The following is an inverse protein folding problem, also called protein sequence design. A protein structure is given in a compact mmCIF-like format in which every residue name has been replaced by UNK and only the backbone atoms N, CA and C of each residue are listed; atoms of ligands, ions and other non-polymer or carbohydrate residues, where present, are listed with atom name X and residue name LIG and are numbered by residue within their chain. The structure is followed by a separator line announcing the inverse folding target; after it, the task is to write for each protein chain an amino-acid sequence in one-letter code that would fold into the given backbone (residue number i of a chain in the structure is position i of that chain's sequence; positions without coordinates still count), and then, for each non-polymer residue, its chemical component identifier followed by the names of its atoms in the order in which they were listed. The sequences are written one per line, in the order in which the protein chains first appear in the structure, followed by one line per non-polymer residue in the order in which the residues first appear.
data_IF_847096197599
#
_entry.id   IF_847096197599
#
_cell.length_a   1.000
_cell.length_b   1.000
_cell.length_c   1.000
_cell.angle_alpha   90.00
_cell.angle_beta   90.00
_cell.angle_gamma   90.00
#
_symmetry.space_group_name_H-M   'P 1'
#
loop_
_entity.id
_entity.type
_entity.pdbx_description
1 polymer ?
#
# COMPACT_ATOMS: atom_id res chain seq x y z
N UNK A 1 19.87 20.14 -16.73
CA UNK A 1 19.29 19.11 -15.78
C UNK A 1 18.61 20.04 -14.62
N UNK A 2 17.81 20.23 -13.93
CA UNK A 2 16.60 20.48 -13.12
C UNK A 2 16.61 19.71 -11.90
N UNK A 3 17.48 20.02 -11.08
CA UNK A 3 17.42 19.08 -9.79
C UNK A 3 16.53 19.62 -7.93
N UNK A 4 15.81 19.10 -7.81
CA UNK A 4 14.67 19.82 -6.83
C UNK A 4 15.16 19.01 -5.37
N UNK A 5 15.53 20.12 -4.36
CA UNK A 5 15.64 19.37 -3.30
C UNK A 5 15.06 20.04 -1.93
N UNK A 6 14.94 18.97 -0.95
CA UNK A 6 13.90 19.80 0.20
C UNK A 6 14.42 18.93 1.75
N UNK A 7 14.35 19.37 3.02
CA UNK A 7 13.94 18.84 3.85
C UNK A 7 12.94 18.26 4.41
N UNK A 8 13.02 16.87 4.37
CA UNK A 8 11.70 15.90 4.54
C UNK A 8 11.36 15.97 6.29
N UNK A 9 10.09 15.73 6.55
CA UNK A 9 9.44 16.64 7.67
C UNK A 9 9.65 15.60 8.77
N UNK A 10 9.79 13.91 8.28
CA UNK A 10 9.96 12.87 9.42
C UNK A 10 11.01 12.39 10.08
N UNK A 11 12.09 12.42 8.95
CA UNK A 11 13.63 12.16 9.16
C UNK A 11 14.38 13.12 9.50
N UNK A 12 14.21 15.17 9.08
CA UNK A 12 14.54 15.86 9.39
C UNK A 12 16.20 16.34 8.45
N UNK A 13 16.03 15.09 7.10
CA UNK A 13 16.98 15.43 6.42
C UNK A 13 17.28 15.98 5.13
N UNK A 14 18.39 16.23 4.38
CA UNK A 14 18.25 17.06 3.16
C UNK A 14 17.67 15.83 2.15
N UNK A 15 16.80 15.79 1.46
CA UNK A 15 16.22 14.90 0.58
C UNK A 15 15.93 15.52 -0.95
N UNK A 16 16.34 14.41 -2.40
CA UNK A 16 16.16 14.89 -3.45
C UNK A 16 14.41 14.67 -3.44
N UNK A 17 13.05 15.38 -4.28
CA UNK A 17 12.14 15.58 -4.62
C UNK A 17 11.95 14.82 -5.73
N UNK A 18 12.88 15.33 -6.75
CA UNK A 18 12.87 14.72 -8.13
C UNK A 18 13.58 15.58 -9.39
N UNK A 19 13.91 14.78 -10.58
CA UNK A 19 14.71 15.70 -11.50
C UNK A 19 13.66 15.80 -12.82
N UNK A 20 14.13 16.81 -13.28
CA UNK A 20 13.49 16.67 -14.65
C UNK A 20 15.13 17.51 -16.22
N UNK A 21 14.56 17.13 -17.16
CA UNK A 21 15.71 17.46 -17.97
C UNK A 21 15.03 18.57 -18.87
N UNK A 22 14.98 19.66 -18.99
CA UNK A 22 14.98 21.15 -20.23
C UNK A 22 16.01 21.26 -21.13
N UNK A 23 15.77 21.67 -22.12
CA UNK A 23 16.66 21.76 -23.18
C UNK A 23 16.10 23.28 -23.30
N UNK A 24 17.74 24.29 -22.59
CA UNK A 24 17.61 25.75 -22.74
C UNK A 24 17.29 26.55 -23.96
N UNK A 25 18.08 25.51 -25.19
CA UNK A 25 17.83 26.51 -26.57
C UNK A 25 16.89 25.36 -27.23
N UNK A 26 15.99 26.30 -28.46
CA UNK A 26 15.92 25.52 -29.66
C UNK A 26 16.84 24.83 -30.52
N UNK A 27 15.75 23.94 -31.22
CA UNK A 27 16.93 23.15 -32.53
C UNK A 27 17.64 24.51 -33.47
N UNK A 28 16.88 25.69 -33.44
CA UNK A 28 17.30 26.53 -34.53
C UNK A 28 18.25 27.48 -33.20
N UNK A 29 18.49 27.39 -32.38
CA UNK A 29 19.83 27.64 -31.10
C UNK A 29 19.26 28.99 -30.30
N UNK A 30 17.84 29.39 -30.47
CA UNK A 30 17.37 30.61 -29.66
C UNK A 30 17.03 30.27 -28.43
N UNK A 31 17.12 30.95 -27.41
CA UNK A 31 16.96 30.85 -25.99
C UNK A 31 15.65 30.45 -25.99
N UNK A 32 14.37 29.61 -25.14
CA UNK A 32 13.42 29.13 -24.93
C UNK A 32 12.57 30.29 -23.83
N UNK A 33 12.65 31.02 -24.40
CA UNK A 33 12.00 32.94 -23.03
C UNK A 33 10.92 32.42 -23.17
N UNK A 34 10.90 32.62 -21.64
CA UNK A 34 8.89 32.01 -21.65
C UNK A 34 8.93 31.43 -19.82
N UNK A 35 7.57 31.14 -19.61
CA UNK A 35 7.09 30.22 -18.65
C UNK A 35 7.24 29.11 -19.00
N UNK A 36 7.77 27.69 -17.89
CA UNK A 36 7.90 26.77 -18.69
C UNK A 36 7.61 25.77 -17.30
N UNK A 37 6.63 24.94 -17.63
CA UNK A 37 6.19 23.86 -16.58
C UNK A 37 6.89 22.54 -16.92
N UNK A 38 7.23 21.64 -15.99
CA UNK A 38 8.11 20.40 -16.38
C UNK A 38 7.56 19.57 -15.41
N UNK A 39 7.23 18.32 -14.94
CA UNK A 39 7.00 17.09 -14.35
C UNK A 39 8.36 16.67 -13.46
N UNK A 40 8.47 15.86 -12.52
CA UNK A 40 9.29 15.76 -11.83
C UNK A 40 9.36 13.97 -11.67
N UNK A 41 10.76 13.79 -11.94
CA UNK A 41 10.71 11.94 -11.89
C UNK A 41 11.93 12.13 -10.42
N UNK A 42 11.31 10.05 -10.11
CA UNK A 42 12.25 9.70 -8.83
C UNK A 42 13.33 9.06 -9.59
N UNK A 43 14.96 9.74 -10.64
CA UNK A 43 15.31 8.83 -10.93
C UNK A 43 17.20 9.59 -11.33
N UNK A 44 17.81 9.32 -11.59
CA UNK A 44 19.09 9.43 -12.20
C UNK A 44 18.92 9.25 -13.55
N UNK A 45 19.76 9.78 -14.53
CA UNK A 45 20.42 9.71 -15.81
C UNK A 45 21.16 8.12 -15.64
N UNK A 46 20.98 7.39 -16.74
CA UNK A 46 21.56 6.18 -16.43
C UNK A 46 23.19 6.47 -16.65
N UNK A 47 23.80 5.55 -15.82
CA UNK A 47 25.45 5.85 -15.74
C UNK A 47 26.54 5.44 -17.01
N UNK A 48 26.47 6.24 -17.79
CA UNK A 48 27.50 5.69 -19.05
C UNK A 48 27.10 6.48 -20.10
N UNK A 49 25.49 7.18 -19.98
CA UNK A 49 25.21 8.56 -21.40
C UNK A 49 25.98 9.53 -21.53
N UNK A 50 26.65 9.81 -22.87
CA UNK A 50 27.01 11.32 -22.57
C UNK A 50 26.39 12.38 -22.13
N UNK A 51 26.55 13.76 -22.28
CA UNK A 51 25.57 14.65 -22.14
C UNK A 51 25.09 14.81 -23.23
N UNK A 52 25.57 14.98 -24.17
CA UNK A 52 25.21 15.07 -25.65
C UNK A 52 23.63 14.31 -26.37
N UNK A 53 23.72 12.82 -24.99
CA UNK A 53 22.56 11.88 -25.16
C UNK A 53 20.88 12.30 -24.59
N UNK A 54 21.28 12.92 -23.49
CA UNK A 54 20.47 12.88 -22.70
C UNK A 54 19.08 13.92 -23.27
N UNK A 55 17.89 13.35 -23.61
CA UNK A 55 17.09 14.73 -24.37
C UNK A 55 16.13 14.62 -22.80
N UNK A 56 15.00 15.37 -23.29
CA UNK A 56 14.26 15.67 -21.70
C UNK A 56 13.27 14.84 -21.82
N UNK A 57 12.85 13.89 -22.52
CA UNK A 57 12.16 12.59 -22.06
C UNK A 57 13.05 11.29 -21.29
N UNK A 58 14.46 11.74 -21.39
CA UNK A 58 15.32 10.96 -20.69
C UNK A 58 14.84 10.19 -19.66
N UNK A 59 13.67 10.70 -18.53
CA UNK A 59 13.50 10.62 -17.25
C UNK A 59 12.36 9.95 -16.96
N UNK A 60 11.82 10.01 -18.67
CA UNK A 60 9.95 9.49 -18.47
C UNK A 60 10.04 8.02 -18.55
N UNK A 61 10.82 6.99 -17.77
CA UNK A 61 10.98 5.98 -18.11
C UNK A 61 11.01 5.65 -16.60
N UNK A 62 11.19 6.33 -15.42
CA UNK A 62 11.17 6.36 -14.03
C UNK A 62 9.87 6.94 -13.18
N UNK A 63 9.67 6.40 -11.97
CA UNK A 63 8.61 6.40 -11.40
C UNK A 63 8.61 8.21 -11.81
N UNK A 64 6.88 8.80 -11.77
CA UNK A 64 7.03 10.45 -12.05
C UNK A 64 6.67 10.42 -9.95
N UNK A 65 6.66 11.58 -9.85
CA UNK A 65 6.49 12.38 -8.48
C UNK A 65 5.24 12.67 -8.91
N UNK A 66 3.92 12.33 -7.32
CA UNK A 66 2.84 12.19 -7.63
C UNK A 66 3.00 13.74 -7.55
N UNK A 67 1.57 14.59 -8.33
CA UNK A 67 0.99 15.99 -8.30
C UNK A 67 2.11 16.98 -7.88
N UNK A 68 3.44 16.69 -8.21
CA UNK A 68 4.90 17.48 -8.42
C UNK A 68 4.96 18.10 -9.49
N UNK A 69 5.07 19.76 -9.65
CA UNK A 69 5.43 19.83 -10.83
C UNK A 69 6.25 21.11 -10.70
N UNK A 70 7.50 21.83 -11.61
CA UNK A 70 8.55 22.65 -11.62
C UNK A 70 7.70 23.60 -12.46
N UNK A 71 7.44 25.05 -12.28
CA UNK A 71 7.29 26.36 -12.77
C UNK A 71 8.68 27.00 -12.80
N UNK A 72 9.29 27.26 -13.91
CA UNK A 72 10.80 28.56 -13.98
C UNK A 72 10.62 28.94 -15.10
N UNK A 73 11.20 30.20 -14.95
CA UNK A 73 11.04 31.23 -16.34
C UNK A 73 12.44 31.18 -16.83
N UNK A 74 12.86 31.32 -18.09
CA UNK A 74 13.70 31.68 -18.82
C UNK A 74 13.64 33.16 -19.39
N UNK A 75 15.19 33.84 -18.47
CA UNK A 75 14.56 35.07 -19.41
C UNK A 75 16.09 35.39 -20.00
N UNK A 76 15.84 36.90 -20.86
CA UNK A 76 16.77 37.03 -21.78
C UNK A 76 17.44 38.04 -20.70
N UNK A 77 19.07 37.91 -20.88
CA UNK A 77 19.35 39.04 -20.17
C UNK A 77 18.95 40.31 -20.50
N UNK A 78 18.19 40.73 -19.54
CA UNK A 78 17.67 42.29 -19.04
C UNK A 78 18.04 43.39 -18.23
N UNK A 79 18.52 44.12 -18.32
CA UNK A 79 18.77 44.86 -16.99
C UNK A 79 17.35 45.24 -16.06
N UNK A 80 16.53 45.36 -16.73
CA UNK A 80 15.20 45.37 -15.70
C UNK A 80 14.66 44.52 -15.23
N UNK A 81 13.96 44.14 -14.17
CA UNK A 81 13.86 43.15 -12.92
C UNK A 81 11.92 43.32 -13.65
N UNK A 82 11.80 41.84 -13.97
CA UNK A 82 10.20 41.67 -14.74
C UNK A 82 9.73 41.06 -13.90
N UNK A 83 8.53 41.54 -13.67
CA UNK A 83 7.13 40.83 -12.60
C UNK A 83 7.40 39.50 -12.53
N UNK A 84 7.25 38.82 -11.85
CA UNK A 84 6.61 37.30 -11.69
C UNK A 84 5.02 37.24 -12.18
N UNK A 85 5.20 36.00 -13.32
CA UNK A 85 3.27 36.04 -13.73
C UNK A 85 3.18 35.53 -12.90
N UNK A 86 1.34 35.57 -12.78
CA UNK A 86 0.65 34.40 -11.65
C UNK A 86 0.18 33.18 -12.92
N UNK A 87 0.66 32.20 -11.69
CA UNK A 87 0.05 30.73 -12.20
C UNK A 87 -1.62 30.83 -13.00
N UNK A 88 -2.43 31.43 -12.47
CA UNK A 88 -3.53 31.73 -13.17
C UNK A 88 -3.28 32.15 -14.68
N UNK A 89 -2.11 32.95 -15.40
CA UNK A 89 -1.96 33.29 -16.12
C UNK A 89 -1.65 32.39 -17.48
N UNK A 90 -2.02 32.07 -18.75
CA UNK A 90 -1.92 31.03 -19.23
C UNK A 90 -0.04 31.15 -19.89
N UNK A 91 0.54 32.02 -19.17
CA UNK A 91 1.99 32.19 -19.01
C UNK A 91 3.06 30.92 -19.63
N UNK A 92 2.91 29.90 -17.88
CA UNK A 92 3.43 28.58 -18.40
C UNK A 92 3.17 27.33 -19.60
N UNK A 93 3.82 27.34 -20.41
CA UNK A 93 4.21 26.39 -21.85
C UNK A 93 3.51 25.04 -20.86
N UNK A 94 2.68 24.24 -20.48
CA UNK A 94 2.53 22.93 -20.03
C UNK A 94 3.13 22.31 -21.39
N UNK A 95 4.11 22.06 -21.79
CA UNK A 95 4.93 21.08 -21.93
C UNK A 95 4.19 18.85 -21.35
N UNK A 96 4.27 19.24 -20.25
CA UNK A 96 3.94 17.99 -19.64
C UNK A 96 2.11 17.59 -19.50
N UNK A 97 1.44 16.40 -19.69
CA UNK A 97 0.17 16.38 -19.24
C UNK A 97 -0.70 16.30 -18.25
N UNK A 98 -1.93 16.67 -18.78
CA UNK A 98 -3.13 17.14 -17.25
C UNK A 98 -2.47 16.52 -15.81
N UNK A 99 -2.32 16.40 -14.69
CA UNK A 99 -2.68 15.52 -13.78
C UNK A 99 -3.61 14.47 -13.57
N UNK A 100 -3.31 13.33 -13.38
CA UNK A 100 -4.25 12.06 -13.53
C UNK A 100 -5.43 12.52 -12.31
N UNK A 101 -6.19 11.44 -12.42
CA UNK A 101 -6.86 11.52 -11.32
C UNK A 101 -6.60 11.29 -9.91
N UNK A 102 -5.93 10.37 -9.67
CA UNK A 102 -4.41 10.20 -8.09
C UNK A 102 -3.85 11.47 -7.84
N UNK A 103 -3.50 12.34 -9.28
CA UNK A 103 -2.51 13.50 -8.50
C UNK A 103 -3.28 14.22 -8.29
N UNK A 104 -4.50 14.67 -9.23
CA UNK A 104 -5.79 15.73 -8.72
C UNK A 104 -6.34 15.58 -7.21
N UNK A 105 -6.37 14.11 -7.12
CA UNK A 105 -6.83 14.04 -5.54
C UNK A 105 -5.56 14.54 -4.65
N UNK A 106 -4.29 14.11 -4.90
CA UNK A 106 -2.99 14.48 -3.98
C UNK A 106 -3.26 16.21 -3.98
N UNK A 107 -2.81 16.77 -4.86
CA UNK A 107 -3.24 18.26 -5.00
C UNK A 107 -4.28 19.07 -4.26
N UNK A 108 -5.58 18.04 -4.42
CA UNK A 108 -6.52 18.76 -3.60
C UNK A 108 -6.33 18.77 -2.06
N UNK A 109 -5.69 17.18 -1.70
CA UNK A 109 -5.35 16.65 -0.29
C UNK A 109 -4.20 18.00 0.31
N UNK A 110 -3.34 18.41 -0.32
CA UNK A 110 -2.68 19.29 -0.33
C UNK A 110 -3.41 20.43 -0.05
N UNK A 111 -4.20 21.07 -0.60
CA UNK A 111 -4.84 22.33 -0.76
C UNK A 111 -5.94 22.23 0.53
N UNK A 112 -6.10 20.99 1.19
CA UNK A 112 -6.81 21.40 2.54
C UNK A 112 -5.41 21.17 3.74
N UNK A 113 -4.18 20.87 3.95
CA UNK A 113 -3.43 21.13 4.41
C UNK A 113 -3.52 22.02 5.15
N UNK A 114 -3.23 22.01 6.78
CA UNK A 114 -3.29 23.31 8.06
C UNK A 114 -2.03 24.08 7.48
N UNK A 115 -0.97 23.72 7.01
CA UNK A 115 0.33 24.35 6.80
C UNK A 115 0.18 25.14 5.41
N UNK A 116 -1.05 24.96 4.49
CA UNK A 116 -1.09 25.25 3.67
C UNK A 116 -0.97 27.32 3.52
N UNK A 117 -1.12 27.72 4.62
CA UNK A 117 -1.37 29.31 4.84
C UNK A 117 -0.29 29.70 5.64
N UNK A 118 0.95 28.64 5.83
CA UNK A 118 2.32 29.16 6.25
C UNK A 118 3.24 29.30 5.25
N UNK A 119 4.09 30.31 5.29
CA UNK A 119 5.15 31.20 4.68
C UNK A 119 6.64 29.96 4.77
N UNK A 120 7.27 29.69 3.82
CA UNK A 120 8.66 29.23 3.64
C UNK A 120 9.28 29.64 5.21
N UNK A 121 9.15 30.89 5.34
CA UNK A 121 10.20 31.50 6.88
C UNK A 121 9.33 30.32 7.79
N UNK A 122 7.89 30.66 8.09
CA UNK A 122 7.60 29.54 9.51
C UNK A 122 7.51 28.28 9.06
N UNK A 123 7.41 27.51 8.04
CA UNK A 123 8.26 25.87 7.94
C UNK A 123 9.32 25.75 8.04
N UNK A 124 10.15 26.34 7.96
CA UNK A 124 11.86 26.67 7.78
C UNK A 124 12.25 26.96 9.42
N UNK A 125 11.47 27.70 9.90
CA UNK A 125 11.73 28.07 11.50
C UNK A 125 11.28 26.59 12.79
N UNK A 126 9.81 26.74 12.14
CA UNK A 126 9.77 24.94 12.50
C UNK A 126 10.32 23.87 12.57
N UNK A 127 11.34 24.16 11.27
CA UNK A 127 12.26 22.56 11.23
C UNK A 127 13.26 22.95 11.96
N UNK A 128 13.55 23.95 12.04
CA UNK A 128 14.85 24.44 12.42
C UNK A 128 14.47 24.30 14.33
N UNK A 129 14.02 24.64 14.94
CA UNK A 129 13.66 24.44 16.10
C UNK A 129 13.36 22.90 16.30
N UNK A 130 12.58 22.23 15.39
CA UNK A 130 13.03 20.52 15.80
C UNK A 130 13.93 19.68 15.61
N UNK A 131 15.12 20.78 14.69
CA UNK A 131 16.04 20.34 14.61
C UNK A 131 17.21 20.70 15.90
N UNK A 132 17.12 21.69 16.48
CA UNK A 132 17.61 22.54 17.26
C UNK A 132 17.23 22.36 18.80
N UNK A 133 17.43 21.29 19.31
CA UNK A 133 17.27 21.48 20.81
C UNK A 133 17.56 22.81 21.67
N UNK A 134 18.45 23.94 21.09
CA UNK A 134 18.31 25.05 22.04
C UNK A 134 17.30 26.13 21.14
N UNK A 135 16.44 26.80 22.08
CA UNK A 135 15.64 27.70 21.28
C UNK A 135 16.38 29.11 21.35
N UNK A 136 17.43 28.66 19.85
CA UNK A 136 17.82 30.63 19.78
C UNK A 136 17.13 31.01 19.07
N UNK A 137 16.67 32.69 19.48
CA UNK A 137 15.84 33.10 18.96
C UNK A 137 16.24 33.43 17.65
N UNK A 138 16.32 33.40 15.90
CA UNK A 138 16.32 34.39 14.91
C UNK A 138 18.22 33.54 15.22
N UNK A 139 18.84 33.30 15.17
CA UNK A 139 19.81 32.48 14.53
C UNK A 139 19.80 32.01 12.40
N UNK A 140 20.41 32.77 12.29
CA UNK A 140 19.81 33.45 10.80
C UNK A 140 19.40 32.21 10.03
N UNK A 141 18.28 32.32 9.48
CA UNK A 141 17.63 31.23 9.22
C UNK A 141 18.24 30.90 7.70
N UNK A 142 18.94 32.01 7.00
CA UNK A 142 19.37 32.17 5.86
C UNK A 142 21.13 31.40 5.95
N UNK A 143 21.85 31.68 7.02
CA UNK A 143 22.68 30.44 7.12
C UNK A 143 22.23 29.60 7.46
N UNK A 144 21.16 29.13 8.20
CA UNK A 144 21.18 27.92 8.81
C UNK A 144 20.96 27.13 7.49
N UNK A 145 19.73 27.59 6.65
CA UNK A 145 19.54 26.44 5.46
C UNK A 145 20.59 26.79 4.18
N UNK A 146 21.42 27.49 4.14
CA UNK A 146 22.40 27.19 3.69
C UNK A 146 23.78 26.30 3.95
N UNK A 147 23.63 26.44 5.31
CA UNK A 147 24.41 25.23 6.15
C UNK A 147 23.45 24.00 6.01
N UNK A 148 22.50 23.61 5.99
CA UNK A 148 22.17 22.35 5.19
C UNK A 148 21.76 21.48 4.10
N UNK A 149 21.95 22.91 3.10
CA UNK A 149 22.35 23.01 2.09
C UNK A 149 23.70 22.61 1.19
N UNK A 150 24.40 23.09 1.81
CA UNK A 150 26.08 22.76 1.75
C UNK A 150 26.72 21.87 2.51
N UNK A 151 26.40 21.55 3.80
CA UNK A 151 26.71 20.18 4.73
C UNK A 151 26.09 18.68 4.30
N UNK A 152 26.09 18.64 2.64
CA UNK A 152 25.88 17.42 2.26
C UNK A 152 27.18 16.45 2.66
N UNK A 153 26.96 15.68 3.38
CA UNK A 153 27.73 14.61 3.93
C UNK A 153 28.50 14.13 2.98
N UNK A 154 29.11 13.13 2.94
CA UNK A 154 30.38 12.35 1.65
C UNK A 154 29.10 11.31 1.29
N UNK A 155 28.33 11.32 2.00
CA UNK A 155 27.01 10.58 1.31
C UNK A 155 26.12 11.40 0.76
N UNK A 156 25.87 11.18 -0.94
CA UNK A 156 24.93 11.87 -1.36
C UNK A 156 23.56 11.76 -0.71
N UNK A 157 22.37 12.74 -0.91
CA UNK A 157 20.98 13.09 -0.24
C UNK A 157 20.27 12.12 -1.10
N UNK A 158 19.65 11.02 -0.18
CA UNK A 158 18.37 10.08 -0.20
C UNK A 158 17.47 10.76 -1.39
N UNK A 159 17.00 10.29 -2.30
CA UNK A 159 15.23 10.06 -2.89
C UNK A 159 14.35 10.23 -2.08
N UNK A 160 13.48 11.04 -2.44
CA UNK A 160 12.51 10.78 -1.55
C UNK A 160 11.50 9.74 -1.59
N UNK A 161 11.59 8.73 -0.38
CA UNK A 161 10.66 7.80 -0.29
C UNK A 161 9.45 8.35 -0.68
N UNK A 162 8.53 7.55 -1.73
CA UNK A 162 7.49 7.87 -2.38
C UNK A 162 6.35 6.82 -1.56
N UNK A 163 6.50 6.14 -0.30
CA UNK A 163 5.31 5.76 0.16
C UNK A 163 5.16 6.73 1.02
N UNK A 164 5.74 7.75 1.65
CA UNK A 164 5.26 8.73 2.26
C UNK A 164 5.69 9.96 1.19
N UNK A 165 5.24 9.97 0.04
CA UNK A 165 4.99 10.95 -0.61
C UNK A 165 3.62 11.86 -0.19
N UNK A 166 2.74 10.88 0.37
CA UNK A 166 0.99 11.65 0.43
C UNK A 166 1.13 11.50 2.02
N UNK A 167 0.58 12.44 2.77
CA UNK A 167 0.21 12.47 4.24
C UNK A 167 -1.20 11.68 4.08
N UNK A 168 -1.67 10.79 5.01
CA UNK A 168 -3.23 9.87 5.15
C UNK A 168 -3.85 10.98 5.63
N UNK A 169 -5.43 10.70 5.08
CA UNK A 169 -6.55 11.49 5.59
C UNK A 169 -7.64 10.50 5.54
N UNK A 170 -8.35 10.83 6.58
CA UNK A 170 -9.27 9.98 7.11
C UNK A 170 -10.55 10.03 5.78
N UNK A 171 -10.65 11.27 4.95
CA UNK A 171 -12.02 11.29 4.21
C UNK A 171 -11.29 10.20 2.81
N UNK A 172 -10.19 10.22 2.33
CA UNK A 172 -9.89 9.78 1.59
C UNK A 172 -9.29 8.23 1.56
N UNK A 173 -8.86 7.64 3.14
CA UNK A 173 -8.63 6.72 3.29
C UNK A 173 -7.37 4.99 2.75
N UNK A 174 -7.99 4.28 2.89
CA UNK A 174 -6.45 3.41 3.22
C UNK A 174 -7.08 2.15 2.16
N UNK A 175 -6.34 2.08 1.25
CA UNK A 175 -7.11 0.09 0.39
C UNK A 175 -5.93 -1.16 1.02
N UNK A 176 -6.92 -2.06 1.13
CA UNK A 176 -6.15 -3.36 1.84
C UNK A 176 -6.96 -4.74 0.64
N UNK A 177 -5.86 -5.30 0.57
CA UNK A 177 -6.28 -6.63 -0.17
C UNK A 177 -5.60 -7.53 0.44
N UNK A 178 -6.19 -8.83 0.71
CA UNK A 178 -5.16 -9.95 1.06
C UNK A 178 -4.98 -11.01 0.32
N UNK A 179 -3.63 -11.00 -0.71
CA UNK A 179 -3.79 -11.79 -1.47
C UNK A 179 -3.16 -13.27 -1.39
N UNK A 180 -3.39 -13.80 -0.70
CA UNK A 180 -2.60 -14.95 -0.52
C UNK A 180 -2.01 -15.39 0.98
N UNK A 181 -1.72 -17.19 1.39
CA UNK A 181 -1.26 -17.25 2.09
C UNK A 181 -0.69 -18.06 2.07
N UNK A 182 0.54 -19.14 2.58
CA UNK A 182 1.58 -20.01 3.10
C UNK A 182 1.78 -20.84 3.77
N UNK A 183 2.55 -21.80 4.21
CA UNK A 183 2.52 -22.45 5.12
C UNK A 183 1.53 -23.22 5.75
N UNK A 184 0.14 -22.82 5.40
CA UNK A 184 -1.03 -23.19 5.69
C UNK A 184 -1.15 -24.67 5.88
N UNK A 185 -2.00 -25.64 6.88
CA UNK A 185 -2.30 -26.90 6.84
C UNK A 185 -3.39 -27.47 5.91
N UNK A 186 -2.78 -29.02 5.35
CA UNK A 186 -3.47 -29.61 3.98
C UNK A 186 -4.98 -29.60 4.16
N UNK A 187 -5.54 -29.94 3.40
CA UNK A 187 -6.75 -30.23 3.72
C UNK A 187 -7.90 -30.03 4.78
N UNK A 188 -7.54 -28.18 4.23
CA UNK A 188 -8.57 -27.49 5.43
C UNK A 188 -8.70 -26.43 3.98
N UNK A 189 -10.27 -25.40 4.06
CA UNK A 189 -10.51 -24.49 3.68
C UNK A 189 -10.39 -23.10 4.35
N UNK A 190 -9.02 -22.31 4.09
CA UNK A 190 -9.17 -21.08 5.11
C UNK A 190 -9.73 -20.01 4.56
N UNK A 191 -9.88 -19.10 5.38
CA UNK A 191 -10.92 -17.62 5.07
C UNK A 191 -9.93 -16.71 5.75
N UNK A 192 -10.01 -15.64 5.68
CA UNK A 192 -9.04 -14.64 6.13
C UNK A 192 -10.27 -13.35 5.93
N UNK A 193 -10.24 -12.78 7.46
CA UNK A 193 -11.02 -11.84 8.37
C UNK A 193 -10.08 -10.91 8.89
N UNK A 194 -10.57 -9.59 8.56
CA UNK A 194 -9.36 -8.07 8.37
C UNK A 194 -10.34 -7.48 9.45
N UNK A 195 -9.76 -6.36 10.63
CA UNK A 195 -10.85 -5.63 11.10
C UNK A 195 -9.63 -4.25 11.41
N UNK A 196 -9.92 -3.57 11.57
CA UNK A 196 -9.22 -2.49 12.21
C UNK A 196 -9.43 -2.74 13.71
N UNK A 197 -8.17 -2.58 14.97
CA UNK A 197 -7.80 -1.85 15.64
C UNK A 197 -7.62 -0.51 15.97
N UNK A 198 -8.55 0.42 16.56
CA UNK A 198 -8.56 1.78 16.70
C UNK A 198 -6.79 2.41 17.35
N UNK A 199 -6.27 1.83 17.97
CA UNK A 199 -4.83 2.21 19.20
C UNK A 199 -5.68 2.78 20.02
N UNK A 200 -4.98 3.52 20.74
CA UNK A 200 -5.30 4.39 22.02
C UNK A 200 -6.19 4.65 22.38
N UNK A 201 -7.25 5.35 21.02
CA UNK A 201 -8.09 6.33 20.81
C UNK A 201 -9.05 5.43 21.69
N UNK A 202 -10.04 6.38 22.32
CA UNK A 202 -11.36 5.56 23.04
C UNK A 202 -12.02 4.94 21.71
N UNK A 203 -12.59 3.76 22.60
CA UNK A 203 -13.64 2.74 21.71
C UNK A 203 -14.42 3.65 21.36
N UNK A 204 -15.07 3.76 20.12
CA UNK A 204 -16.22 4.93 19.87
C UNK A 204 -17.44 4.16 20.74
N UNK A 205 -18.29 4.82 21.43
CA UNK A 205 -19.16 5.71 22.66
C UNK A 205 -20.45 4.54 22.13
N UNK A 206 -20.55 3.79 20.74
CA UNK A 206 -21.71 3.47 20.06
C UNK A 206 -22.59 2.47 20.72
N UNK A 207 -23.72 2.45 20.62
CA UNK A 207 -24.48 1.38 20.80
C UNK A 207 -24.28 -0.28 20.56
N UNK A 208 -24.56 -0.98 21.13
CA UNK A 208 -23.94 -2.58 21.12
C UNK A 208 -24.53 -3.48 19.24
N UNK A 209 -24.73 -2.60 18.42
CA UNK A 209 -24.85 -2.98 17.02
C UNK A 209 -24.36 -2.24 16.07
N UNK A 210 -23.53 -1.03 16.16
CA UNK A 210 -22.94 -0.69 15.00
C UNK A 210 -21.48 -0.52 15.99
N UNK A 211 -21.15 -1.34 16.77
CA UNK A 211 -19.77 -1.08 17.29
C UNK A 211 -18.84 -1.63 16.70
N UNK A 212 -17.78 -0.79 15.83
CA UNK A 212 -16.21 -1.00 15.94
C UNK A 212 -15.76 -2.35 15.73
N UNK A 213 -16.32 -2.93 14.85
CA UNK A 213 -16.24 -4.91 14.35
C UNK A 213 -17.50 -5.05 13.31
N UNK A 214 -16.60 -3.74 12.35
CA UNK A 214 -16.81 -3.72 10.96
C UNK A 214 -15.84 -4.45 10.09
N UNK A 215 -16.49 -5.84 9.49
CA UNK A 215 -15.33 -6.70 9.24
C UNK A 215 -15.38 -6.23 7.90
N UNK A 216 -14.15 -5.69 7.67
CA UNK A 216 -13.81 -4.85 6.58
C UNK A 216 -13.09 -5.71 5.09
N UNK A 217 -12.12 -6.39 5.34
CA UNK A 217 -12.04 -6.98 4.38
C UNK A 217 -12.21 -8.83 4.62
N UNK A 218 -12.79 -9.66 3.76
CA UNK A 218 -12.91 -10.62 3.29
C UNK A 218 -12.84 -11.59 2.71
N UNK A 219 -11.75 -12.51 2.53
CA UNK A 219 -11.24 -13.66 1.59
C UNK A 219 -12.50 -14.36 1.35
N UNK A 220 -13.09 -14.53 -0.03
CA UNK A 220 -14.40 -14.89 -0.40
C UNK A 220 -14.14 -16.06 -1.92
N UNK A 221 -13.17 -15.37 -3.04
CA UNK A 221 -12.87 -15.75 -3.90
C UNK A 221 -11.60 -16.31 -3.82
N UNK A 222 -11.26 -17.45 -4.06
CA UNK A 222 -10.58 -18.57 -4.42
C UNK A 222 -9.78 -18.84 -6.16
N UNK A 223 -8.43 -18.61 -6.09
CA UNK A 223 -7.75 -19.37 -6.81
C UNK A 223 -8.16 -20.72 -6.60
N UNK A 224 -7.90 -21.33 -7.57
CA UNK A 224 -8.56 -22.63 -7.31
C UNK A 224 -7.22 -23.33 -7.71
N UNK A 225 -6.43 -22.83 -9.12
CA UNK A 225 -5.10 -23.61 -9.13
C UNK A 225 -4.03 -23.37 -8.12
N UNK A 226 -4.28 -22.57 -6.76
CA UNK A 226 -3.16 -22.14 -6.26
C UNK A 226 -3.11 -23.58 -4.96
N UNK A 227 -2.16 -23.97 -4.22
CA UNK A 227 -1.97 -24.86 -3.42
C UNK A 227 -3.16 -24.57 -2.31
N UNK A 228 -3.40 -25.80 -1.84
CA UNK A 228 -4.09 -25.50 -0.36
C UNK A 228 -3.64 -25.19 0.72
N UNK A 229 -2.09 -25.27 0.77
CA UNK A 229 -1.15 -24.88 2.02
C UNK A 229 -0.32 -23.92 1.51
N UNK A 230 -0.54 -23.17 -0.22
CA UNK A 230 -1.02 -21.91 -0.33
C UNK A 230 -1.87 -21.34 -1.29
N UNK A 231 -2.93 -20.88 -0.17
CA UNK A 231 -4.14 -20.53 -1.48
C UNK A 231 -4.05 -18.86 -1.51
N UNK A 232 -4.08 -18.94 -2.76
CA UNK A 232 -4.25 -17.47 -3.22
C UNK A 232 -5.81 -16.97 -3.43
N UNK A 233 -6.44 -15.52 -2.81
CA UNK A 233 -7.43 -14.97 -2.99
C UNK A 233 -7.75 -13.62 -4.53
N UNK A 234 -8.68 -13.96 -4.87
CA UNK A 234 -8.81 -12.85 -5.96
C UNK A 234 -10.28 -12.13 -5.56
N UNK A 235 -10.32 -11.66 -4.28
CA UNK A 235 -10.73 -10.81 -3.81
C UNK A 235 -10.04 -9.29 -4.42
N UNK A 236 -11.22 -8.81 -4.94
CA UNK A 236 -10.93 -6.91 -4.61
C UNK A 236 -10.54 -6.23 -3.41
N UNK A 237 -10.02 -5.31 -3.47
CA UNK A 237 -9.64 -4.37 -2.48
C UNK A 237 -10.70 -3.56 -1.52
N UNK A 238 -10.22 -3.98 -0.70
CA UNK A 238 -11.36 -2.77 0.58
C UNK A 238 -10.72 -1.81 0.41
N UNK A 239 -11.21 -0.94 0.05
CA UNK A 239 -11.08 0.87 0.92
C UNK A 239 -11.66 1.23 2.74
N UNK A 240 -10.72 1.61 3.31
CA UNK A 240 -11.60 2.04 5.11
C UNK A 240 -10.98 2.83 4.92
N UNK A 241 -11.77 3.90 6.08
CA UNK A 241 -11.44 4.92 6.84
C UNK A 241 -11.01 5.01 8.15
N UNK A 242 -9.62 4.65 8.29
CA UNK A 242 -9.01 4.46 10.24
C UNK A 242 -8.82 5.81 10.51
N UNK A 243 -9.35 6.14 11.78
CA UNK A 243 -9.06 7.66 12.30
C UNK A 243 -7.40 7.47 12.39
N UNK A 244 -6.41 8.67 12.10
CA UNK A 244 -4.80 8.55 12.45
C UNK A 244 -4.47 8.67 13.36
N UNK A 245 -4.69 7.41 14.16
CA UNK A 245 -3.51 6.66 15.45
C UNK A 245 -2.47 6.37 15.35
N UNK A 246 -1.51 6.37 16.22
CA UNK A 246 0.20 5.96 15.80
C UNK A 246 0.29 4.59 16.28
N UNK A 247 -1.19 3.92 16.48
CA UNK A 247 -0.91 2.57 17.03
C UNK A 247 -2.17 1.60 16.30
N UNK A 248 -2.49 2.16 15.14
CA UNK A 248 -4.09 1.62 14.78
C UNK A 248 -3.15 0.26 13.55
N UNK A 249 -3.93 -0.74 13.77
CA UNK A 249 -3.36 -1.92 13.61
C UNK A 249 -4.32 -2.91 12.94
N UNK A 250 -4.18 -3.03 11.57
CA UNK A 250 -4.72 -4.43 10.84
C UNK A 250 -4.92 -5.66 12.18
N UNK A 251 -5.92 -6.30 12.08
CA UNK A 251 -5.80 -8.10 12.89
C UNK A 251 -6.44 -8.18 11.53
N UNK A 252 -6.08 -9.54 11.11
CA UNK A 252 -6.48 -10.61 10.22
C UNK A 252 -6.41 -12.04 11.18
N UNK A 253 -7.64 -12.29 11.14
CA UNK A 253 -7.93 -13.91 11.44
C UNK A 253 -7.77 -14.76 10.28
N UNK A 254 -7.56 -15.52 10.38
CA UNK A 254 -7.33 -16.63 9.47
C UNK A 254 -7.76 -17.57 10.02
N UNK A 255 -8.80 -18.50 9.89
CA UNK A 255 -10.10 -19.40 9.65
C UNK A 255 -9.91 -20.43 9.05
N UNK A 256 -9.48 -21.82 9.28
CA UNK A 256 -9.26 -23.23 8.54
C UNK A 256 -10.35 -24.17 8.95
N UNK A 257 -11.61 -24.42 7.81
CA UNK A 257 -12.31 -25.20 8.26
C UNK A 257 -11.97 -26.74 7.04
N UNK A 258 -12.57 -27.63 7.95
CA UNK A 258 -12.63 -28.83 7.34
C UNK A 258 -14.08 -29.26 6.09
N UNK A 259 -13.85 -28.73 5.26
CA UNK A 259 -15.02 -28.78 3.96
C UNK A 259 -14.84 -30.10 3.32
N UNK A 260 -16.21 -30.48 3.13
CA UNK A 260 -16.67 -31.37 2.03
C UNK A 260 -17.75 -30.76 1.27
N UNK A 261 -17.69 -30.71 -0.10
CA UNK A 261 -18.52 -30.36 -1.26
C UNK A 261 -19.05 -31.59 -1.52
N UNK A 262 -20.23 -31.62 -1.88
CA UNK A 262 -21.51 -32.59 -2.51
C UNK A 262 -22.15 -31.88 -3.49
N UNK A 263 -21.83 -31.50 -4.79
CA UNK A 263 -22.98 -30.88 -5.87
C UNK A 263 -23.88 -31.58 -5.94
N UNK A 264 -24.73 -30.68 -6.77
CA UNK A 264 -26.11 -31.43 -6.68
C UNK A 264 -26.56 -32.26 -7.67
N UNK A 265 -26.74 -33.72 -7.88
CA UNK A 265 -26.86 -34.20 -8.93
C UNK A 265 -27.19 -34.03 -10.53
N UNK A 266 -27.90 -32.65 -10.64
CA UNK A 266 -28.04 -31.86 -11.83
C UNK A 266 -26.85 -30.99 -12.68
N UNK A 267 -26.07 -30.42 -12.01
CA UNK A 267 -25.00 -29.51 -11.77
C UNK A 267 -25.83 -28.21 -12.24
N UNK A 268 -26.76 -27.90 -11.61
CA UNK A 268 -27.75 -26.70 -12.28
C UNK A 268 -27.59 -25.66 -10.58
N UNK A 269 -27.71 -26.17 -9.69
CA UNK A 269 -28.03 -25.60 -8.33
C UNK A 269 -26.72 -25.85 -7.83
N UNK A 270 -26.55 -24.55 -6.44
CA UNK A 270 -25.65 -25.00 -5.61
C UNK A 270 -25.19 -26.53 -4.91
N UNK A 271 -24.63 -26.77 -4.74
CA UNK A 271 -24.13 -28.04 -3.96
C UNK A 271 -24.74 -28.16 -2.22
N UNK A 272 -24.24 -29.17 -1.82
CA UNK A 272 -24.18 -28.57 0.02
C UNK A 272 -22.78 -28.97 0.32
N UNK A 273 -22.43 -28.38 1.71
CA UNK A 273 -21.02 -28.47 2.32
C UNK A 273 -21.38 -28.61 3.35
N UNK A 274 -20.30 -29.89 3.96
CA UNK A 274 -20.37 -30.73 5.11
C UNK A 274 -19.29 -30.56 5.65
N UNK A 275 -19.25 -30.70 7.05
CA UNK A 275 -18.14 -31.38 7.52
C UNK A 275 -17.19 -32.63 7.31
N UNK A 276 -16.07 -32.97 7.70
CA UNK A 276 -15.61 -34.37 7.62
C UNK A 276 -16.63 -35.10 7.86
N UNK A 277 -17.99 -35.28 9.17
CA UNK A 277 -18.27 -36.48 9.61
C UNK A 277 -19.73 -35.90 9.29
N UNK A 278 -20.35 -35.33 8.04
CA UNK A 278 -21.33 -35.23 7.36
C UNK A 278 -22.33 -34.29 7.96
N UNK A 279 -21.80 -33.54 9.06
CA UNK A 279 -22.74 -32.65 9.52
C UNK A 279 -22.90 -30.93 9.02
N UNK A 280 -23.89 -29.61 9.18
CA UNK A 280 -23.38 -28.61 9.08
C UNK A 280 -21.52 -28.00 9.39
N UNK A 281 -20.92 -27.53 8.91
CA UNK A 281 -19.72 -26.79 9.25
C UNK A 281 -20.04 -25.92 10.69
N UNK A 282 -19.30 -26.17 11.72
CA UNK A 282 -19.51 -26.23 12.89
C UNK A 282 -17.41 -25.08 13.01
N UNK A 283 -17.66 -24.47 14.17
CA UNK A 283 -16.39 -23.93 14.53
C UNK A 283 -14.25 -24.28 13.50
N UNK A 284 -14.27 -23.45 13.55
CA UNK A 284 -12.79 -23.29 12.76
C UNK A 284 -12.09 -24.62 12.99
N UNK A 285 -11.32 -25.82 11.95
CA UNK A 285 -10.18 -26.49 12.89
C UNK A 285 -8.96 -26.31 12.86
N UNK A 286 -8.85 -24.94 11.92
CA UNK A 286 -7.46 -24.04 12.58
C UNK A 286 -8.32 -22.56 12.91
N UNK A 287 -7.40 -22.04 13.60
CA UNK A 287 -7.55 -20.42 13.67
C UNK A 287 -6.32 -20.19 13.93
N UNK A 288 -5.82 -18.75 13.00
CA UNK A 288 -4.75 -18.19 13.53
C UNK A 288 -4.95 -16.35 13.49
N UNK A 289 -3.79 -15.87 13.46
CA UNK A 289 -3.96 -14.44 13.14
C UNK A 289 -2.59 -13.88 12.81
N UNK A 290 -2.99 -12.57 12.44
CA UNK A 290 -1.69 -11.50 12.18
C UNK A 290 -2.07 -10.27 12.22
N UNK A 291 -1.42 -9.23 12.74
CA UNK A 291 -1.38 -8.37 12.31
C UNK A 291 -0.33 -7.26 11.79
N UNK A 292 -0.78 -6.20 11.12
CA UNK A 292 -0.14 -5.19 10.42
C UNK A 292 -0.08 -3.06 11.16
N UNK A 293 0.47 -2.98 10.83
CA UNK A 293 0.35 -1.47 11.28
C UNK A 293 0.09 -1.14 10.09
N UNK A 294 -1.30 -0.28 10.30
CA UNK A 294 -1.39 0.60 9.40
C UNK A 294 -0.83 1.75 8.89
N UNK A 295 -0.36 2.56 9.66
CA UNK A 295 0.60 3.88 9.54
C UNK A 295 1.70 4.15 10.20
N UNK A 296 2.91 4.65 9.04
CA UNK A 296 4.28 5.23 9.35
C UNK A 296 4.22 6.39 9.41
N UNK A 297 4.14 7.26 11.20
CA UNK A 297 3.81 8.44 10.72
C UNK A 297 2.55 9.06 10.46
N UNK A 298 2.06 10.16 9.91
CA UNK A 298 1.44 10.67 8.71
C UNK A 298 0.92 9.97 7.85
N UNK A 299 1.63 9.01 7.12
CA UNK A 299 1.55 8.26 5.88
C UNK A 299 0.95 6.83 6.67
N UNK A 300 0.58 6.44 5.23
CA UNK A 300 0.18 4.93 5.47
C UNK A 300 1.13 3.72 4.66
N UNK A 301 1.05 2.51 5.84
CA UNK A 301 1.88 1.82 5.44
C UNK A 301 2.02 1.01 4.40
N UNK A 302 2.25 1.43 3.12
CA UNK A 302 1.90 1.05 2.22
C UNK A 302 2.98 -0.04 1.84
N UNK A 303 2.59 -1.00 0.59
CA UNK A 303 3.38 -2.27 0.20
C UNK A 303 2.51 -3.31 0.06
N UNK A 304 3.49 -4.56 0.02
CA UNK A 304 2.92 -6.02 0.30
C UNK A 304 3.85 -6.14 1.38
N UNK A 305 3.13 -7.25 2.29
CA UNK A 305 3.87 -7.71 3.68
C UNK A 305 3.26 -8.82 4.11
N UNK A 306 4.56 -9.70 4.08
CA UNK A 306 4.26 -10.88 4.17
C UNK A 306 4.56 -10.97 6.02
N UNK A 307 3.28 -11.09 6.39
CA UNK A 307 3.23 -11.64 8.11
C UNK A 307 3.09 -13.37 8.36
N UNK A 308 3.74 -12.85 9.61
CA UNK A 308 3.21 -14.94 10.38
C UNK A 308 2.27 -14.50 10.91
N UNK A 309 2.02 -15.96 10.31
CA UNK A 309 0.43 -16.18 11.29
C UNK A 309 0.91 -17.05 12.37
N UNK A 310 0.31 -16.59 13.75
CA UNK A 310 0.26 -16.61 14.77
C UNK A 310 -1.38 -17.88 15.27
N UNK A 311 -1.28 -18.87 16.33
CA UNK A 311 -1.80 -19.83 16.36
C UNK A 311 -3.29 -19.29 17.85
N UNK A 312 -4.38 -19.63 17.51
CA UNK A 312 -5.29 -19.16 18.22
C UNK A 312 -5.67 -17.82 18.02
N UNK A 313 -6.45 -17.29 18.89
CA UNK A 313 -6.81 -16.18 18.74
C UNK A 313 -6.00 -14.69 19.48
N UNK A 314 -6.13 -13.55 19.32
CA UNK A 314 -5.37 -12.91 20.06
C UNK A 314 -6.08 -12.41 21.42
N UNK A 315 -4.84 -12.43 22.60
CA UNK A 315 -5.73 -12.08 24.11
C UNK A 315 -5.66 -10.63 24.51
N UNK A 316 -6.55 -10.58 24.73
CA UNK A 316 -7.17 -8.96 25.31
C UNK A 316 -6.11 -8.24 25.80
N UNK A 317 -5.50 -8.94 26.19
CA UNK A 317 -3.83 -8.36 27.00
C UNK A 317 -2.97 -7.94 25.54
N UNK A 318 -2.62 -9.22 24.53
CA UNK A 318 -2.32 -8.64 23.52
C UNK A 318 -3.07 -7.28 22.66
N UNK A 319 -4.73 -7.83 22.44
CA UNK A 319 -5.03 -6.12 21.87
C UNK A 319 -4.71 -4.97 22.37
N UNK A 320 -4.81 -4.99 24.11
CA UNK A 320 -4.98 -4.03 24.65
C UNK A 320 -3.14 -3.33 24.42
N UNK A 321 -2.31 -4.27 24.44
CA UNK A 321 -0.73 -3.60 23.99
C UNK A 321 -0.91 -3.49 22.63
N UNK A 322 -1.38 -4.01 21.90
CA UNK A 322 -1.42 -3.38 20.33
C UNK A 322 -1.81 -1.96 20.53
N UNK A 323 -2.96 -1.22 21.19
CA UNK A 323 -3.45 -0.15 20.88
C UNK A 323 -2.34 1.20 21.92
N UNK A 324 -0.92 0.49 22.71
CA UNK A 324 -0.33 1.58 23.37
C UNK A 324 1.05 1.19 22.61
N UNK A 325 1.48 0.26 21.68
CA UNK A 325 2.66 0.26 21.26
C UNK A 325 2.86 -0.38 19.73
N UNK A 326 3.71 -0.08 19.01
CA UNK A 326 4.38 -1.08 17.86
C UNK A 326 4.08 -2.73 17.98
N UNK A 327 2.71 -3.02 16.79
CA UNK A 327 2.77 -4.48 16.87
C UNK A 327 4.08 -5.53 16.94
N UNK A 328 5.06 -5.00 16.78
CA UNK A 328 6.73 -5.69 16.41
C UNK A 328 7.01 -5.61 17.68
N UNK A 329 6.72 -4.60 18.80
CA UNK A 329 7.21 -4.75 19.77
C UNK A 329 6.69 -6.09 20.87
N UNK A 330 5.21 -5.32 20.39
CA UNK A 330 3.92 -6.30 21.40
C UNK A 330 4.35 -7.89 20.82
N UNK A 331 4.41 -8.09 19.95
CA UNK A 331 4.91 -9.08 19.44
C UNK A 331 6.08 -10.12 19.78
N UNK A 332 7.48 -9.15 19.90
CA UNK A 332 8.41 -9.31 20.41
C UNK A 332 8.52 -10.05 22.02
N UNK A 333 7.75 -9.13 22.62
CA UNK A 333 6.94 -9.27 24.15
C UNK A 333 6.19 -10.42 24.52
N UNK A 334 5.39 -10.54 24.04
CA UNK A 334 3.48 -11.24 24.01
C UNK A 334 3.95 -12.82 23.94
N UNK A 335 4.91 -12.76 22.21
CA UNK A 335 4.89 -14.56 21.33
C UNK A 335 5.60 -15.23 21.72
N UNK A 336 6.01 -15.84 22.76
CA UNK A 336 7.00 -17.34 22.40
C UNK A 336 6.35 -17.75 21.29
N UNK A 337 7.11 -17.58 20.22
CA UNK A 337 6.78 -18.79 18.91
C UNK A 337 6.36 -19.89 19.08
N UNK A 338 4.67 -19.87 19.16
CA UNK A 338 4.49 -21.29 19.23
C UNK A 338 4.62 -22.09 18.36
N UNK A 339 5.68 -23.31 18.33
CA UNK A 339 6.39 -24.42 17.78
C UNK A 339 5.42 -25.11 16.58
N UNK A 340 4.09 -24.66 16.68
CA UNK A 340 2.64 -25.51 15.87
C UNK A 340 2.87 -25.24 14.68
N UNK A 341 3.48 -24.21 13.94
CA UNK A 341 3.25 -23.73 12.31
C UNK A 341 4.10 -23.13 11.93
N UNK A 342 5.62 -23.41 12.43
CA UNK A 342 6.59 -22.28 12.06
C UNK A 342 6.92 -21.12 10.59
N UNK A 343 6.58 -21.75 9.77
CA UNK A 343 6.64 -21.16 8.45
C UNK A 343 5.07 -20.53 7.78
N UNK A 344 3.82 -20.56 8.65
CA UNK A 344 2.64 -20.12 7.69
C UNK A 344 2.95 -18.35 7.97
N UNK A 345 2.78 -18.10 7.12
CA UNK A 345 2.35 -16.70 7.10
C UNK A 345 0.93 -16.04 5.80
N UNK A 346 0.59 -15.16 5.88
CA UNK A 346 -0.48 -14.09 5.71
C UNK A 346 0.53 -12.35 4.20
N UNK A 347 0.37 -12.79 3.13
CA UNK A 347 0.36 -11.71 2.50
C UNK A 347 -0.85 -10.57 2.13
N UNK A 348 -0.93 -9.94 2.90
CA UNK A 348 -1.37 -8.48 2.28
C UNK A 348 -0.70 -7.32 1.87
N UNK A 349 -1.25 -6.64 0.95
CA UNK A 349 -1.58 -5.16 0.38
C UNK A 349 -2.18 -4.31 0.89
N UNK A 350 -1.22 -3.14 1.24
CA UNK A 350 -1.99 -1.61 1.49
C UNK A 350 -1.62 -0.62 0.89
N UNK A 351 -2.27 0.26 0.65
CA UNK A 351 -1.63 1.61 0.21
C UNK A 351 -2.54 2.50 0.53
N UNK A 352 -2.57 3.85 0.13
CA UNK A 352 -2.80 5.29 0.76
C UNK A 352 -4.23 5.35 -0.87
N UNK A 353 -5.43 5.23 -0.31
CA UNK A 353 -6.23 5.47 -1.74
C UNK A 353 -6.54 7.04 -2.56
N UNK A 354 -5.77 7.54 -2.16
CA UNK A 354 -4.98 8.60 -3.35
C UNK A 354 -5.09 8.23 -4.38
N UNK A 355 -4.27 6.95 -4.41
CA UNK A 355 -3.87 6.34 -5.73
C UNK A 355 -4.74 5.05 -6.44
N UNK A 356 -4.89 4.77 -7.37
CA UNK A 356 -5.55 3.63 -8.15
C UNK A 356 -4.19 2.15 -7.33
N UNK A 357 -4.38 1.39 -7.95
CA UNK A 357 -4.04 0.34 -7.67
C UNK A 357 -2.96 -0.11 -8.61
N UNK A 358 -2.86 0.37 -10.07
CA UNK A 358 -2.37 0.38 -10.86
C UNK A 358 -1.05 1.48 -10.90
N UNK A 359 -1.25 2.83 -10.38
CA UNK A 359 -0.29 3.52 -9.58
C UNK A 359 0.66 3.63 -8.49
N UNK A 360 0.33 2.35 -8.28
CA UNK A 360 1.36 2.42 -6.88
C UNK A 360 3.18 2.43 -7.10
N UNK A 361 3.24 3.14 -5.88
CA UNK A 361 4.87 4.14 -5.92
C UNK A 361 5.69 2.65 -5.66
N UNK A 362 5.44 2.22 -5.08
CA UNK A 362 6.01 1.01 -4.35
C UNK A 362 6.01 -0.89 -5.46
N UNK A 363 7.53 -0.72 -6.24
CA UNK A 363 7.47 -1.85 -7.00
C UNK A 363 6.88 -2.93 -5.86
N UNK A 364 5.90 -3.43 -6.66
CA UNK A 364 5.14 -5.12 -5.94
C UNK A 364 7.07 -6.07 -6.37
N UNK A 365 7.69 -6.03 -5.60
CA UNK A 365 8.38 -7.83 -5.43
C UNK A 365 6.94 -8.62 -5.10
N UNK A 366 6.84 -9.09 -6.45
CA UNK A 366 5.70 -10.41 -6.57
C UNK A 366 6.58 -11.17 -5.69
N UNK A 367 6.60 -11.83 -4.49
CA UNK A 367 6.36 -12.52 -3.73
C UNK A 367 6.74 -13.92 -5.23
N UNK A 368 7.14 -14.18 -6.02
CA UNK A 368 7.56 -15.61 -7.05
C UNK A 368 8.06 -16.38 -5.67
N UNK A 369 7.23 -17.05 -4.84
CA UNK A 369 6.96 -18.16 -3.58
C UNK A 369 7.01 -19.23 -4.82
N UNK A 370 7.11 -19.30 -6.31
CA UNK A 370 7.42 -20.38 -7.22
C UNK A 370 8.18 -21.07 -6.87
N UNK A 371 9.24 -20.85 -5.60
CA UNK A 371 10.71 -21.27 -5.66
C UNK A 371 10.54 -22.61 -4.34
N UNK A 372 9.71 -22.67 -3.69
CA UNK A 372 9.17 -23.57 -3.01
C UNK A 372 7.73 -24.16 -2.95
N UNK A 373 6.67 -24.20 -4.58
CA UNK A 373 5.72 -24.85 -4.25
C UNK A 373 6.02 -26.48 -3.98
N UNK A 374 5.65 -26.53 -2.97
CA UNK A 374 5.20 -28.07 -1.96
C UNK A 374 4.93 -29.10 -2.91
N UNK A 375 5.94 -29.70 -3.91
CA UNK A 375 5.39 -30.47 -4.83
C UNK A 375 4.80 -31.86 -4.36
N UNK A 376 4.27 -31.51 -3.12
CA UNK A 376 3.20 -32.69 -2.73
C UNK A 376 1.67 -32.14 -2.46
N UNK A 377 1.74 -31.18 -2.25
CA UNK A 377 0.64 -30.31 -2.16
C UNK A 377 -0.32 -29.99 -3.19
N UNK A 378 -1.52 -30.41 -2.56
CA UNK A 378 -2.96 -31.04 -3.56
C UNK A 378 -3.23 -28.74 -3.43
N UNK A 379 -3.66 -28.93 -5.03
CA UNK A 379 -4.63 -27.81 -5.50
C UNK A 379 -5.87 -27.57 -4.87
N UNK A 380 -6.13 -26.57 -4.94
CA UNK A 380 -7.66 -26.14 -4.20
C UNK A 380 -8.87 -26.58 -5.37
N UNK A 381 -8.50 -27.10 -6.23
CA UNK A 381 -9.29 -27.53 -7.23
C UNK A 381 -9.34 -28.76 -6.85
N UNK A 382 -9.22 -29.63 -6.07
CA UNK A 382 -9.15 -30.78 -5.42
C UNK A 382 -10.32 -30.81 -4.55
N UNK A 383 -11.00 -29.83 -3.98
CA UNK A 383 -12.00 -29.82 -3.39
C UNK A 383 -12.90 -30.33 -3.95
N UNK A 384 -12.91 -29.40 -5.53
CA UNK A 384 -14.21 -29.58 -5.99
C UNK A 384 -13.88 -30.51 -7.14
N UNK A 385 -12.80 -31.57 -7.87
CA UNK A 385 -12.47 -32.70 -8.46
C UNK A 385 -12.83 -33.81 -8.13
N UNK A 386 -12.33 -33.62 -6.62
CA UNK A 386 -13.11 -35.07 -5.36
C UNK A 386 -14.57 -34.94 -5.58
N UNK A 387 -15.38 -34.09 -5.72
CA UNK A 387 -16.33 -34.47 -5.26
C UNK A 387 -17.69 -34.77 -6.60
N UNK A 388 -16.77 -34.50 -7.94
CA UNK A 388 -17.56 -34.72 -9.27
C UNK A 388 -17.43 -36.16 -9.34
N UNK A 389 -17.89 -36.73 -10.16
CA UNK A 389 -18.55 -38.02 -10.81
C UNK A 389 -17.23 -38.44 -11.65
N UNK A 390 -16.95 -39.51 -11.78
CA UNK A 390 -15.21 -39.69 -12.43
C UNK A 390 -15.46 -39.34 -14.08
N UNK A 391 -16.11 -39.12 -15.06
CA UNK A 391 -16.41 -38.51 -15.85
C UNK A 391 -15.85 -37.66 -15.84
N UNK A 392 -16.39 -36.49 -15.19
CA UNK A 392 -16.25 -35.05 -15.62
C UNK A 392 -14.54 -34.91 -14.52
N UNK A 393 -14.52 -35.46 -13.34
CA UNK A 393 -13.02 -35.33 -13.31
C UNK A 393 -12.36 -35.51 -14.27
N UNK A 394 -12.47 -36.92 -15.02
CA UNK A 394 -10.91 -37.07 -15.90
C UNK A 394 -11.14 -35.71 -16.74
N UNK A 395 -12.12 -34.47 -16.98
CA UNK A 395 -12.06 -33.95 -17.56
C UNK A 395 -11.34 -32.56 -17.16
N UNK A 396 -11.39 -32.79 -15.75
CA UNK A 396 -10.33 -31.81 -15.42
C UNK A 396 -11.23 -30.55 -14.76
N UNK A 397 -10.10 -29.32 -15.08
CA UNK A 397 -10.42 -28.13 -14.61
C UNK A 397 -11.09 -27.36 -15.60
N UNK A 398 -10.79 -27.97 -17.07
CA UNK A 398 -10.78 -27.29 -18.49
C UNK A 398 -12.36 -27.49 -18.32
N UNK A 399 -13.05 -28.42 -18.10
CA UNK A 399 -14.99 -28.58 -18.10
C UNK A 399 -15.82 -27.39 -17.47
N UNK A 400 -16.87 -27.34 -18.09
CA UNK A 400 -17.62 -26.03 -17.99
C UNK A 400 -18.46 -26.61 -16.52
N UNK A 401 -18.60 -27.92 -16.36
CA UNK A 401 -18.99 -28.10 -14.92
C UNK A 401 -18.30 -28.22 -13.92
N UNK A 402 -16.83 -28.06 -13.70
CA UNK A 402 -16.32 -27.73 -12.71
C UNK A 402 -16.30 -26.46 -12.75
N UNK A 403 -16.37 -25.26 -13.88
CA UNK A 403 -16.11 -24.09 -13.58
C UNK A 403 -17.31 -23.37 -13.05
N UNK A 404 -18.93 -24.15 -13.71
CA UNK A 404 -19.90 -23.94 -12.67
C UNK A 404 -19.89 -24.07 -11.32
N UNK A 405 -19.21 -25.50 -11.09
CA UNK A 405 -19.06 -26.17 -9.54
C UNK A 405 -18.32 -25.47 -8.65
N UNK A 406 -17.26 -24.34 -9.33
CA UNK A 406 -16.42 -23.28 -8.76
C UNK A 406 -17.30 -22.43 -7.99
N UNK A 407 -17.87 -21.60 -8.88
CA UNK A 407 -18.73 -20.79 -8.10
C UNK A 407 -19.70 -20.95 -7.73
N UNK A 408 -20.32 -22.31 -7.57
CA UNK A 408 -21.53 -23.15 -6.66
C UNK A 408 -20.70 -23.32 -5.32
N UNK A 409 -19.34 -23.61 -5.14
CA UNK A 409 -18.55 -24.01 -3.92
C UNK A 409 -18.20 -22.90 -3.55
N UNK A 410 -17.92 -21.60 -4.04
CA UNK A 410 -17.40 -20.57 -3.45
C UNK A 410 -19.59 -19.88 -2.72
N UNK A 411 -20.16 -19.90 -3.51
CA UNK A 411 -21.37 -19.03 -3.53
C UNK A 411 -21.89 -19.96 -1.66
N UNK A 412 -21.74 -21.35 -1.66
CA UNK A 412 -22.20 -22.45 -0.65
C UNK A 412 -21.38 -21.95 0.63
N UNK A 413 -20.02 -21.68 0.28
CA UNK A 413 -18.87 -21.56 1.48
C UNK A 413 -19.27 -20.10 1.64
N UNK A 414 -19.72 -19.11 1.41
CA UNK A 414 -19.55 -17.55 1.69
C UNK A 414 -20.99 -17.75 2.60
N UNK A 415 -21.52 -18.66 2.33
CA UNK A 415 -23.46 -18.75 3.22
C UNK A 415 -22.69 -19.70 4.04
N UNK A 416 -22.28 -20.88 4.09
CA UNK A 416 -22.06 -21.69 5.61
C UNK A 416 -21.37 -20.35 6.25
N UNK A 417 -20.31 -19.88 6.19
CA UNK A 417 -19.23 -19.28 6.78
C UNK A 417 -19.67 -17.85 7.55
N UNK A 418 -21.04 -17.14 7.09
CA UNK A 418 -21.72 -15.94 7.24
C UNK A 418 -22.35 -16.09 8.36
N UNK A 419 -22.44 -17.34 9.18
CA UNK A 419 -23.66 -17.84 10.35
C UNK A 419 -22.57 -17.88 11.33
#
# INVERSE_FOLDING_TARGET
MLRLYTIEAHTLQLAIIGNCFYEIFSQEGDLKVGGHCRQLYQGMPPSGESLSDLKQTTLDTFPRIPGCRIYFRLLPHSADKQRCPSLQDRFFEMEAPEFNASEKKVVKSHECDVNKSKTVREIACHIQEKMSSSKSPDNDLTSWLQECLTNVSDTPPALLDLSRAVRYRVDVGVNVQILGASGLPEGLHFRCVARVSPGSGEEPTGTEGERGEEILATTRVYDFDSSQTAPRWLDDETEMHPELEEHACLIIHVAGVAAKYKPHPSHKRPGVVTNKKGRPLTAADFTGWAVLPLFVGDCVFSGVHKLPVYEGTPTDDVLRQLSQSAPYTVLEEAVVFSDGHGDASVSVQTWDAHFRKDEQLVEMEYVDDDEDGDQGSRKVSAFILDALQKDHRKRGTSSDIYKRECEFYTEVMDKALKK
#
